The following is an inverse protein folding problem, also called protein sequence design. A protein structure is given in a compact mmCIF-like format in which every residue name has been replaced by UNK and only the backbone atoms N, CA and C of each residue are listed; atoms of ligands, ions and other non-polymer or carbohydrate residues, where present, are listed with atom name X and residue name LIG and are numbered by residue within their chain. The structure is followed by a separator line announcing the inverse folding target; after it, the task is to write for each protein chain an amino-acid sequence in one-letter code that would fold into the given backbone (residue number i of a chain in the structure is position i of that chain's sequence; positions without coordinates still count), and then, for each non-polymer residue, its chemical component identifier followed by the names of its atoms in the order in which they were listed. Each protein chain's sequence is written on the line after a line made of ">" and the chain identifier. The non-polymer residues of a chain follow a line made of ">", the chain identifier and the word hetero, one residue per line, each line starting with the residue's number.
data_IF_659595412402
#
_entry.id   IF_659595412402
#
_cell.length_a   1.000
_cell.length_b   1.000
_cell.length_c   1.000
_cell.angle_alpha   90.00
_cell.angle_beta   90.00
_cell.angle_gamma   90.00
#
_symmetry.space_group_name_H-M   'P 1'
#
loop_
_entity.id
_entity.type
_entity.pdbx_description
1 polymer ?
#
# COMPACT_ATOMS: atom_id res chain seq x y z
N UNK A 1 23.02 -11.76 -37.59
CA UNK A 1 21.19 -11.12 -37.63
C UNK A 1 20.47 -12.02 -36.57
N UNK A 2 20.61 -11.41 -35.44
CA UNK A 2 19.65 -11.50 -34.35
C UNK A 2 18.30 -10.47 -34.44
N UNK A 3 17.14 -10.48 -34.98
CA UNK A 3 15.99 -9.35 -34.46
C UNK A 3 15.56 -9.61 -33.43
N UNK A 4 15.89 -9.09 -32.11
CA UNK A 4 15.37 -8.49 -31.01
C UNK A 4 13.98 -7.98 -31.22
N UNK A 5 12.89 -8.81 -31.15
CA UNK A 5 11.56 -8.54 -31.63
C UNK A 5 11.08 -7.57 -29.97
N UNK A 6 11.09 -6.63 -29.93
CA UNK A 6 10.78 -6.05 -28.86
C UNK A 6 9.31 -5.46 -28.97
N UNK A 7 8.32 -6.83 -27.95
CA UNK A 7 6.81 -6.60 -28.09
C UNK A 7 6.27 -6.02 -26.73
N UNK A 8 6.30 -4.63 -26.87
CA UNK A 8 5.54 -3.72 -26.13
C UNK A 8 4.42 -4.12 -26.15
N UNK A 9 4.18 -4.84 -24.86
CA UNK A 9 2.65 -4.99 -24.64
C UNK A 9 2.01 -4.16 -23.78
N UNK A 10 1.86 -3.12 -24.19
CA UNK A 10 0.44 -2.12 -23.01
C UNK A 10 -0.76 -2.99 -22.86
N UNK A 11 -0.50 -3.57 -22.04
CA UNK A 11 -2.02 -4.04 -20.82
C UNK A 11 -1.87 -2.71 -19.87
N UNK A 12 -3.00 -2.33 -20.78
CA UNK A 12 -4.43 -1.84 -19.32
C UNK A 12 -5.27 -3.16 -19.56
N UNK A 13 -5.00 -3.71 -18.27
CA UNK A 13 -5.78 -4.48 -18.08
C UNK A 13 -6.73 -4.26 -16.51
N UNK A 14 -7.88 -3.54 -16.54
CA UNK A 14 -9.24 -3.11 -15.45
C UNK A 14 -9.80 -4.63 -15.44
N UNK A 15 -9.21 -5.58 -14.08
CA UNK A 15 -9.32 -6.63 -13.61
C UNK A 15 -10.73 -6.73 -13.14
N UNK A 16 -11.90 -7.68 -13.85
CA UNK A 16 -13.10 -7.82 -13.90
C UNK A 16 -13.11 -9.16 -12.58
N UNK A 17 -13.82 -8.64 -11.40
CA UNK A 17 -14.26 -10.06 -10.31
C UNK A 17 -14.87 -10.50 -10.39
N UNK A 18 -15.54 -11.71 -10.66
CA UNK A 18 -16.37 -12.28 -9.91
C UNK A 18 -16.72 -12.45 -8.81
N UNK A 19 -18.32 -12.16 -8.19
CA UNK A 19 -18.82 -12.37 -6.79
C UNK A 19 -20.28 -13.39 -6.76
N UNK A 20 -19.34 -14.90 -5.74
CA UNK A 20 -20.38 -15.44 -5.74
C UNK A 20 -21.11 -14.41 -4.04
N UNK A 21 -22.75 -14.53 -4.24
CA UNK A 21 -23.40 -14.23 -3.30
C UNK A 21 -23.91 -15.75 -2.13
N UNK A 22 -23.26 -15.28 -1.19
CA UNK A 22 -23.80 -16.13 -0.31
C UNK A 22 -24.65 -15.53 1.36
N UNK A 23 -26.11 -15.33 0.79
CA UNK A 23 -26.94 -14.44 1.77
C UNK A 23 -26.75 -15.34 2.84
N UNK A 24 -26.55 -14.24 4.37
CA UNK A 24 -26.89 -14.81 5.24
C UNK A 24 -27.84 -14.03 6.16
N UNK A 25 -29.57 -14.44 6.41
CA UNK A 25 -30.35 -13.64 7.22
C UNK A 25 -30.14 -14.48 8.52
N UNK A 26 -30.38 -13.54 9.72
CA UNK A 26 -30.55 -14.00 11.18
C UNK A 26 -31.42 -12.91 11.96
N UNK A 27 -32.76 -13.56 11.70
CA UNK A 27 -33.76 -12.29 12.62
C UNK A 27 -33.08 -13.57 14.20
N UNK A 28 -33.36 -12.64 15.22
CA UNK A 28 -34.69 -13.05 16.03
C UNK A 28 -34.67 -12.28 17.49
N UNK A 29 -35.14 -11.55 18.02
CA UNK A 29 -36.04 -11.44 19.43
C UNK A 29 -35.25 -11.18 20.92
N UNK A 30 -35.96 -9.99 21.88
CA UNK A 30 -36.05 -10.26 23.10
C UNK A 30 -35.27 -10.41 24.36
N UNK A 31 -34.81 -9.68 25.02
CA UNK A 31 -35.75 -9.76 26.50
C UNK A 31 -35.20 -8.66 27.80
N UNK A 32 -35.68 -7.62 27.97
CA UNK A 32 -36.37 -7.44 29.40
C UNK A 32 -35.21 -7.06 30.14
N UNK A 33 -34.72 -5.91 30.97
CA UNK A 33 -34.72 -5.42 32.54
C UNK A 33 -34.09 -5.41 33.47
N UNK A 34 -33.61 -4.29 33.65
CA UNK A 34 -33.39 -3.65 35.22
C UNK A 34 -32.33 -4.63 36.42
N UNK A 35 -31.67 -3.77 36.73
CA UNK A 35 -31.62 -3.20 38.04
C UNK A 35 -30.37 -2.58 38.68
N UNK A 36 -30.47 -1.19 39.19
CA UNK A 36 -29.21 -0.74 40.26
C UNK A 36 -29.59 -0.80 41.74
N UNK A 37 -28.49 -1.22 42.48
CA UNK A 37 -28.47 -0.12 43.54
C UNK A 37 -27.24 0.76 43.79
N UNK A 38 -27.19 2.17 43.83
CA UNK A 38 -25.88 2.90 44.72
C UNK A 38 -25.15 2.21 45.95
N UNK A 39 -24.49 2.36 46.63
CA UNK A 39 -23.37 3.73 46.66
C UNK A 39 -22.14 3.60 47.35
N UNK A 40 -21.47 4.81 47.45
CA UNK A 40 -20.48 5.48 47.84
C UNK A 40 -19.47 4.35 48.95
N UNK A 41 -18.06 4.91 48.72
CA UNK A 41 -17.07 4.95 50.01
C UNK A 41 -15.40 5.41 49.31
N UNK A 42 -15.64 6.94 49.94
CA UNK A 42 -14.18 7.72 49.45
C UNK A 42 -13.21 6.68 50.73
N UNK A 43 -12.06 6.70 49.95
CA UNK A 43 -10.71 6.84 50.52
C UNK A 43 -9.83 7.64 50.24
N UNK A 44 -9.00 8.78 50.46
CA UNK A 44 -8.06 9.37 49.77
C UNK A 44 -6.66 8.43 50.54
N UNK A 45 -5.83 8.04 49.40
CA UNK A 45 -4.55 8.09 50.30
C UNK A 45 -3.40 8.81 48.94
N UNK A 46 -2.86 10.36 49.70
CA UNK A 46 -1.86 10.82 48.83
C UNK A 46 -0.24 9.95 48.87
N UNK A 47 -0.24 9.60 47.97
CA UNK A 47 1.63 9.76 47.86
C UNK A 47 2.16 9.92 46.23
N UNK A 48 3.18 10.72 46.07
CA UNK A 48 4.39 10.69 45.08
C UNK A 48 3.49 10.75 43.87
N UNK A 49 3.68 11.94 43.79
CA UNK A 49 3.99 12.24 41.84
C UNK A 49 5.78 12.04 42.02
N UNK A 50 5.58 10.63 41.17
CA UNK A 50 6.78 10.14 40.53
C UNK A 50 6.36 11.08 39.08
N UNK A 51 7.36 11.91 38.01
CA UNK A 51 7.13 12.09 36.81
C UNK A 51 6.86 10.49 35.67
N UNK A 52 5.94 10.65 35.45
CA UNK A 52 5.56 9.13 34.65
C UNK A 52 6.31 9.37 33.02
N UNK A 53 7.51 9.17 33.51
CA UNK A 53 8.49 8.37 32.12
C UNK A 53 7.15 7.76 31.22
N UNK A 54 6.62 8.08 30.60
CA UNK A 54 6.04 8.05 29.63
C UNK A 54 6.83 7.21 28.87
N UNK A 55 7.41 6.18 29.03
CA UNK A 55 8.68 5.27 28.04
C UNK A 55 7.58 5.45 26.84
N UNK A 56 8.40 6.46 25.97
CA UNK A 56 8.01 6.33 24.61
C UNK A 56 8.86 5.17 23.97
N UNK A 57 8.05 4.11 23.88
CA UNK A 57 7.88 2.66 23.69
C UNK A 57 8.64 2.74 22.17
N UNK A 58 10.72 2.45 22.66
CA UNK A 58 10.92 2.75 21.11
C UNK A 58 10.63 1.41 20.68
N UNK A 59 9.61 1.42 20.05
CA UNK A 59 9.02 0.18 18.98
C UNK A 59 10.47 0.05 17.98
N UNK A 60 11.31 -0.74 18.41
CA UNK A 60 12.29 -1.14 17.18
C UNK A 60 11.56 -1.92 15.72
N UNK A 61 11.96 -0.77 15.32
CA UNK A 61 11.41 -1.17 13.66
C UNK A 61 11.94 -1.84 12.77
N UNK A 62 11.91 -3.17 12.70
CA UNK A 62 13.67 -4.05 12.06
C UNK A 62 13.86 -3.38 10.89
N UNK A 63 14.92 -3.46 10.56
CA UNK A 63 15.71 -2.85 9.61
C UNK A 63 15.12 -3.90 8.06
N UNK A 64 15.51 -3.38 7.20
CA UNK A 64 15.17 -4.04 5.51
C UNK A 64 16.12 -5.85 5.67
N UNK A 65 17.51 -5.66 5.93
CA UNK A 65 18.19 -6.57 6.44
C UNK A 65 17.61 -7.66 7.10
N UNK A 66 16.77 -7.27 8.41
CA UNK A 66 16.41 -7.48 9.28
C UNK A 66 15.45 -8.38 8.58
N UNK A 67 14.57 -7.83 8.39
CA UNK A 67 12.95 -8.42 7.70
C UNK A 67 13.08 -9.37 6.64
N UNK A 68 14.30 -9.68 5.83
CA UNK A 68 14.59 -10.03 4.69
C UNK A 68 14.64 -11.70 5.40
N UNK A 69 15.52 -11.97 7.17
CA UNK A 69 15.72 -13.11 7.78
C UNK A 69 14.53 -13.26 8.76
N UNK A 70 13.72 -12.58 8.69
CA UNK A 70 12.55 -12.97 9.61
C UNK A 70 11.87 -14.19 9.26
N UNK A 71 11.37 -14.97 10.38
CA UNK A 71 10.29 -15.76 10.27
C UNK A 71 9.08 -14.96 9.84
N UNK A 72 7.98 -16.17 9.41
CA UNK A 72 6.35 -15.86 9.42
C UNK A 72 5.67 -15.02 10.44
N UNK A 73 5.90 -15.50 11.30
CA UNK A 73 5.63 -15.37 13.17
C UNK A 73 6.19 -13.74 13.34
N UNK A 74 7.47 -13.80 12.93
CA UNK A 74 8.19 -12.82 13.67
C UNK A 74 8.32 -11.58 12.99
N UNK A 75 7.83 -11.50 11.56
CA UNK A 75 7.21 -10.76 10.55
C UNK A 75 5.97 -10.54 10.78
N UNK A 76 4.53 -11.32 11.16
CA UNK A 76 3.61 -10.59 11.88
C UNK A 76 3.48 -9.92 13.59
N UNK A 77 4.68 -10.32 14.32
CA UNK A 77 4.87 -9.75 15.22
C UNK A 77 5.61 -8.13 15.22
N UNK A 78 6.58 -7.91 14.48
CA UNK A 78 6.77 -6.71 13.78
C UNK A 78 5.68 -5.97 13.95
N UNK A 79 4.68 -5.95 12.45
CA UNK A 79 3.86 -5.44 12.25
C UNK A 79 2.85 -5.38 13.00
N UNK A 80 2.85 -6.05 13.67
CA UNK A 80 1.28 -6.19 14.89
C UNK A 80 1.45 -4.79 15.61
N UNK A 81 2.57 -4.67 16.43
CA UNK A 81 3.16 -3.95 17.28
C UNK A 81 2.82 -2.15 16.45
N UNK A 82 3.22 -2.07 15.48
CA UNK A 82 3.37 -0.89 14.56
C UNK A 82 1.68 -0.41 14.28
N UNK A 83 1.73 1.44 14.93
CA UNK A 83 0.87 2.03 14.28
C UNK A 83 0.76 1.87 12.76
N UNK A 84 -1.24 2.35 12.45
CA UNK A 84 -0.85 2.13 10.51
C UNK A 84 -0.08 3.28 10.26
N UNK A 85 0.57 4.16 10.88
CA UNK A 85 1.38 5.32 10.20
C UNK A 85 2.43 5.06 9.93
N UNK A 86 3.00 3.67 10.69
CA UNK A 86 4.51 3.62 11.10
C UNK A 86 4.54 2.32 10.03
N UNK A 87 3.64 1.19 10.20
CA UNK A 87 3.32 0.11 9.55
C UNK A 87 3.56 0.75 7.57
N UNK A 88 2.76 1.88 7.65
CA UNK A 88 2.91 2.50 6.52
C UNK A 88 4.11 3.15 5.66
N UNK A 89 4.77 3.68 6.88
CA UNK A 89 5.79 4.13 6.53
C UNK A 89 7.32 2.77 6.21
N UNK A 90 7.22 1.80 7.65
CA UNK A 90 7.88 0.82 7.50
C UNK A 90 7.94 -0.01 5.83
N UNK A 91 7.17 -0.04 5.82
CA UNK A 91 6.37 -0.54 3.70
C UNK A 91 7.04 0.05 2.50
N UNK A 92 6.99 1.10 2.93
CA UNK A 92 7.09 2.30 1.57
C UNK A 92 9.06 1.94 1.66
N UNK A 93 9.64 2.55 3.09
CA UNK A 93 11.15 2.41 3.47
C UNK A 93 11.42 0.81 2.78
N UNK A 94 10.52 -0.51 3.28
CA UNK A 94 11.48 -1.65 2.52
C UNK A 94 11.22 -1.62 1.12
N UNK A 95 10.05 -1.40 0.43
CA UNK A 95 10.20 -1.37 -1.10
C UNK A 95 11.13 -0.79 -1.58
N UNK A 96 11.22 0.76 -0.80
CA UNK A 96 12.27 1.49 -2.12
C UNK A 96 14.31 0.53 -1.53
N UNK A 97 14.08 -0.41 -0.41
CA UNK A 97 15.33 -0.93 0.13
C UNK A 97 15.27 -1.70 -1.10
N UNK A 98 14.46 -2.73 -1.48
CA UNK A 98 14.03 -3.71 -2.39
C UNK A 98 14.69 -3.28 -3.81
N UNK A 99 14.13 -1.97 -4.37
CA UNK A 99 14.31 -1.59 -5.72
C UNK A 99 15.78 -1.02 -5.35
N UNK A 100 16.33 -0.38 -4.71
CA UNK A 100 17.69 -0.08 -4.46
C UNK A 100 18.84 -0.91 -4.92
N UNK A 101 18.28 -2.06 -4.15
CA UNK A 101 19.04 -4.04 -4.84
C UNK A 101 18.91 -3.64 -6.30
N UNK A 102 17.33 -4.47 -6.61
CA UNK A 102 17.01 -4.63 -7.86
C UNK A 102 18.25 -3.78 -9.02
N UNK A 103 17.79 -2.51 -8.67
CA UNK A 103 18.30 -1.96 -9.93
C UNK A 103 19.65 -1.58 -9.37
N UNK A 104 20.25 -1.60 -8.85
CA UNK A 104 21.60 -1.89 -8.61
C UNK A 104 22.18 -0.05 -8.18
N UNK A 105 21.08 0.70 -7.76
CA UNK A 105 21.17 1.92 -7.65
C UNK A 105 22.43 2.70 -6.48
N UNK A 106 23.89 3.37 -7.36
CA UNK A 106 24.87 3.62 -6.25
C UNK A 106 24.41 4.30 -4.99
N UNK A 107 25.19 3.92 -4.02
CA UNK A 107 25.24 3.95 -3.18
C UNK A 107 25.49 5.39 -2.53
N UNK A 108 25.93 6.56 -3.08
CA UNK A 108 25.94 7.75 -2.83
C UNK A 108 24.83 8.48 -3.74
N UNK A 109 24.13 7.81 -4.23
CA UNK A 109 22.96 8.37 -4.73
C UNK A 109 21.56 7.90 -4.14
N UNK A 110 21.17 6.81 -2.95
CA UNK A 110 20.93 6.06 -3.30
C UNK A 110 19.28 6.99 -2.21
N UNK A 111 19.96 7.62 -1.29
CA UNK A 111 18.95 9.18 -0.96
C UNK A 111 17.93 9.50 -1.56
N UNK A 112 18.82 10.46 -2.21
CA UNK A 112 18.14 11.06 -3.45
C UNK A 112 17.30 10.05 -4.36
N UNK A 113 17.76 8.98 -4.90
CA UNK A 113 16.75 7.70 -5.15
C UNK A 113 15.58 7.78 -4.24
N UNK A 114 15.80 7.09 -3.52
CA UNK A 114 14.53 6.90 -2.17
C UNK A 114 13.67 8.59 -1.94
N UNK A 115 13.86 9.61 -2.06
CA UNK A 115 13.09 10.25 -1.75
C UNK A 115 12.33 10.66 -2.95
N UNK A 116 12.77 10.72 -3.72
CA UNK A 116 12.37 10.71 -5.68
C UNK A 116 11.59 9.36 -5.74
N UNK A 117 11.56 8.35 -5.35
CA UNK A 117 10.86 7.35 -5.58
C UNK A 117 9.74 7.35 -4.47
N UNK A 118 9.72 7.91 -3.33
CA UNK A 118 8.24 7.98 -2.14
C UNK A 118 7.61 8.94 -3.05
N UNK A 119 8.29 10.37 -3.48
CA UNK A 119 7.56 11.24 -4.20
C UNK A 119 7.11 10.74 -5.48
N UNK A 120 7.40 10.10 -6.37
CA UNK A 120 6.85 9.31 -7.49
C UNK A 120 5.49 8.52 -7.26
N UNK A 121 5.52 7.70 -6.05
CA UNK A 121 4.78 6.38 -5.50
C UNK A 121 3.54 7.13 -4.75
N UNK A 122 3.95 8.42 -4.35
CA UNK A 122 2.39 9.29 -3.75
C UNK A 122 2.07 9.50 -4.81
N UNK A 123 2.66 10.36 -5.59
CA UNK A 123 1.81 10.73 -6.87
C UNK A 123 1.10 9.76 -7.79
N UNK A 124 1.14 8.88 -7.89
CA UNK A 124 1.25 7.68 -8.84
C UNK A 124 -0.11 7.81 -7.69
N UNK A 125 -0.08 7.09 -6.25
CA UNK A 125 -1.55 6.71 -5.40
C UNK A 125 -2.53 8.12 -5.58
N UNK A 126 -2.10 9.52 -5.48
CA UNK A 126 -3.00 10.35 -5.52
C UNK A 126 -3.79 10.45 -7.17
N UNK A 127 -3.05 10.06 -8.15
CA UNK A 127 -3.86 9.67 -8.99
C UNK A 127 -4.59 8.51 -9.46
N UNK A 128 -4.39 7.74 -8.47
CA UNK A 128 -5.32 6.57 -8.85
C UNK A 128 -6.58 6.47 -7.94
N UNK A 129 -6.07 7.38 -6.57
CA UNK A 129 -7.23 8.03 -5.15
C UNK A 129 -8.44 8.00 -6.05
N UNK A 130 -8.02 9.20 -7.41
CA UNK A 130 -9.47 9.84 -8.18
C UNK A 130 -10.08 8.70 -8.78
N UNK A 131 -9.55 7.54 -9.12
CA UNK A 131 -11.13 6.60 -9.73
C UNK A 131 -10.93 5.87 -8.36
N UNK A 132 -12.27 5.80 -7.99
CA UNK A 132 -12.76 4.68 -7.45
C UNK A 132 -12.89 3.43 -7.91
N UNK A 133 -12.90 2.94 -7.94
CA UNK A 133 -13.06 1.21 -8.29
C UNK A 133 -14.56 0.88 -7.41
N UNK A 134 -15.43 1.30 -8.35
CA UNK A 134 -16.91 0.64 -8.02
C UNK A 134 -16.61 -1.01 -8.35
N UNK A 135 -17.53 -2.04 -7.40
CA UNK A 135 -17.60 -3.29 -7.55
C UNK A 135 -19.27 -4.04 -8.22
N UNK A 136 -19.73 -3.23 -8.25
CA UNK A 136 -21.37 -3.26 -8.86
C UNK A 136 -21.39 -2.41 -10.40
N UNK A 137 -20.97 -2.91 -11.35
CA UNK A 137 -20.32 -2.15 -12.98
C UNK A 137 -21.74 -2.67 -13.20
N UNK A 138 -22.38 -3.86 -12.81
CA UNK A 138 -23.77 -4.62 -13.06
C UNK A 138 -25.08 -3.90 -12.66
N UNK A 139 -24.96 -2.76 -12.09
CA UNK A 139 -25.88 -1.72 -11.58
C UNK A 139 -25.84 -0.17 -11.71
N UNK A 140 -24.75 -0.30 -12.79
CA UNK A 140 -24.50 1.16 -13.41
C UNK A 140 -25.55 1.47 -14.78
N UNK A 141 -26.04 2.67 -14.73
CA UNK A 141 -27.01 3.07 -16.01
C UNK A 141 -25.82 3.08 -17.08
N UNK A 142 -26.08 3.49 -18.52
CA UNK A 142 -24.91 3.34 -19.51
C UNK A 142 -24.39 4.75 -19.45
N UNK A 143 -25.45 5.36 -18.80
CA UNK A 143 -24.57 7.07 -19.01
C UNK A 143 -23.53 6.82 -17.88
N UNK A 144 -23.74 6.45 -16.48
CA UNK A 144 -22.93 6.38 -15.61
C UNK A 144 -21.32 5.71 -15.94
N UNK A 145 -21.88 4.17 -16.37
CA UNK A 145 -20.90 3.29 -16.70
C UNK A 145 -19.68 4.11 -18.09
N UNK A 146 -20.73 4.45 -18.98
CA UNK A 146 -19.62 5.24 -20.26
C UNK A 146 -18.75 6.25 -19.37
N UNK A 147 -19.68 7.65 -18.29
CA UNK A 147 -18.75 8.08 -17.82
C UNK A 147 -17.49 7.83 -17.04
N UNK A 148 -17.39 6.13 -16.20
CA UNK A 148 -16.45 5.24 -15.73
C UNK A 148 -15.86 5.07 -16.36
N UNK A 149 -15.59 4.78 -18.08
CA UNK A 149 -15.12 4.32 -19.00
C UNK A 149 -13.61 5.64 -19.45
N UNK A 150 -14.73 6.90 -19.61
CA UNK A 150 -14.14 8.12 -19.76
C UNK A 150 -13.18 8.34 -18.61
N UNK A 151 -13.42 7.88 -17.23
CA UNK A 151 -12.36 8.31 -16.20
C UNK A 151 -11.57 7.59 -16.17
N UNK A 152 -11.67 6.33 -16.38
CA UNK A 152 -10.44 5.51 -16.59
C UNK A 152 -8.99 5.75 -17.18
N UNK A 153 -9.47 6.29 -18.86
CA UNK A 153 -8.98 6.91 -19.78
C UNK A 153 -8.13 7.80 -19.52
N UNK A 154 -8.79 8.82 -18.47
CA UNK A 154 -8.15 10.24 -18.09
C UNK A 154 -6.70 9.74 -16.67
N UNK A 155 -6.95 9.35 -16.06
CA UNK A 155 -6.71 8.25 -14.79
C UNK A 155 -5.40 7.59 -15.63
N UNK A 156 -5.57 7.03 -16.29
CA UNK A 156 -4.92 6.11 -17.20
C UNK A 156 -3.51 7.25 -18.22
N UNK A 157 -3.99 8.37 -18.58
CA UNK A 157 -3.35 9.03 -18.96
C UNK A 157 -2.28 10.60 -18.53
N UNK A 158 -2.72 10.70 -16.83
CA UNK A 158 -2.44 10.95 -16.01
C UNK A 158 -0.97 10.24 -15.40
N UNK A 159 -1.52 8.97 -14.93
CA UNK A 159 -0.44 8.15 -15.04
C UNK A 159 1.01 7.69 -15.70
N UNK A 160 0.37 8.08 -17.26
CA UNK A 160 1.25 7.82 -18.16
C UNK A 160 2.03 8.89 -18.24
N UNK A 161 1.48 10.63 -18.41
CA UNK A 161 2.41 11.84 -17.48
C UNK A 161 3.06 11.81 -16.78
N UNK A 162 2.85 11.66 -15.73
CA UNK A 162 3.40 11.28 -14.36
C UNK A 162 4.56 10.00 -14.41
N UNK A 163 4.64 9.17 -15.20
CA UNK A 163 5.71 8.52 -15.80
C UNK A 163 6.82 8.47 -16.51
N UNK A 164 6.17 9.86 -17.46
CA UNK A 164 7.16 10.34 -18.26
C UNK A 164 7.96 11.33 -17.47
N UNK A 165 7.07 12.53 -16.95
CA UNK A 165 7.60 13.54 -15.91
C UNK A 165 9.11 13.02 -14.82
N UNK A 166 8.41 11.90 -14.56
CA UNK A 166 9.73 10.64 -13.42
C UNK A 166 10.62 10.40 -13.99
N UNK A 167 10.36 9.86 -15.28
CA UNK A 167 11.23 9.33 -15.92
C UNK A 167 13.10 10.45 -16.29
N UNK A 168 12.30 11.73 -16.47
CA UNK A 168 13.48 12.95 -17.25
C UNK A 168 13.44 12.99 -15.50
N UNK A 169 13.24 13.00 -14.28
CA UNK A 169 13.95 12.91 -12.97
C UNK A 169 14.68 11.67 -12.86
N UNK A 170 14.10 10.47 -12.91
CA UNK A 170 15.13 9.68 -12.30
C UNK A 170 16.44 9.30 -13.71
N UNK A 171 16.45 10.26 -14.48
CA UNK A 171 17.71 10.01 -15.27
C UNK A 171 18.58 11.04 -15.24
N UNK A 172 18.25 12.17 -13.93
CA UNK A 172 19.59 12.73 -13.47
C UNK A 172 20.29 12.03 -12.52
N UNK A 173 19.85 10.71 -11.69
CA UNK A 173 20.61 9.76 -10.92
C UNK A 173 21.07 8.43 -11.23
N UNK A 174 20.03 7.81 -12.30
CA UNK A 174 20.25 6.42 -12.90
C UNK A 174 20.50 6.14 -14.44
N UNK A 175 21.15 5.28 -14.68
CA UNK A 175 20.95 5.17 -16.24
C UNK A 175 20.06 4.83 -16.60
N UNK A 176 19.48 5.41 -18.02
CA UNK A 176 18.32 4.65 -18.85
C UNK A 176 17.70 3.12 -19.00
N UNK A 177 18.80 2.30 -18.52
CA UNK A 177 18.67 0.91 -18.58
C UNK A 177 18.01 0.83 -16.80
N UNK A 178 18.58 1.64 -16.11
CA UNK A 178 17.97 1.58 -14.57
C UNK A 178 16.69 1.86 -14.45
N UNK A 179 16.30 3.52 -15.46
CA UNK A 179 14.55 3.97 -15.15
C UNK A 179 14.03 2.66 -16.01
N UNK A 180 14.25 1.88 -16.98
CA UNK A 180 13.95 0.73 -17.72
C UNK A 180 13.56 -0.19 -16.77
N UNK A 181 14.26 -0.90 -15.69
CA UNK A 181 14.23 -1.64 -14.88
C UNK A 181 13.49 -1.26 -13.72
N UNK A 182 13.51 -0.01 -13.23
CA UNK A 182 12.70 0.51 -12.29
C UNK A 182 11.38 0.24 -12.84
N UNK A 183 10.72 0.70 -14.22
CA UNK A 183 9.35 0.34 -14.39
C UNK A 183 8.84 -0.94 -14.94
N UNK A 184 9.79 -1.84 -15.07
CA UNK A 184 9.60 -3.22 -15.57
C UNK A 184 9.03 -3.48 -13.63
N UNK A 185 10.13 -3.63 -13.00
CA UNK A 185 9.68 -3.81 -11.82
C UNK A 185 8.25 -3.48 -11.37
N UNK A 186 8.19 -2.18 -11.17
CA UNK A 186 6.76 -2.18 -10.55
C UNK A 186 5.42 -3.18 -11.53
N UNK A 187 5.59 -3.30 -12.50
CA UNK A 187 4.34 -3.40 -13.11
C UNK A 187 4.19 -5.39 -12.59
N UNK A 188 5.72 -5.83 -12.12
CA UNK A 188 5.83 -7.05 -11.78
C UNK A 188 5.50 -7.52 -10.19
N UNK A 189 5.52 -6.43 -9.50
CA UNK A 189 5.43 -6.21 -8.45
C UNK A 189 3.99 -6.39 -8.08
N UNK A 190 2.73 -5.99 -8.65
CA UNK A 190 1.36 -6.17 -8.75
C UNK A 190 1.00 -7.26 -8.73
N UNK A 191 1.69 -8.18 -10.25
CA UNK A 191 0.89 -8.79 -10.71
C UNK A 191 1.51 -10.40 -9.46
N UNK A 192 2.17 -10.30 -8.86
CA UNK A 192 2.73 -11.04 -7.97
C UNK A 192 2.23 -11.35 -6.31
N UNK A 193 1.57 -9.72 -5.71
CA UNK A 193 0.59 -9.54 -4.70
C UNK A 193 -1.16 -10.27 -5.39
N UNK A 194 -1.25 -9.77 -6.71
CA UNK A 194 -2.60 -10.44 -7.13
C UNK A 194 -2.76 -11.85 -6.89
N UNK A 195 -2.00 -12.26 -7.49
CA UNK A 195 -1.82 -14.14 -7.73
C UNK A 195 -1.94 -14.92 -5.97
N UNK A 196 -1.40 -13.59 -5.47
CA UNK A 196 -1.14 -14.78 -4.03
C UNK A 196 -2.60 -14.60 -3.62
N UNK A 197 -3.70 -13.87 -4.01
CA UNK A 197 -5.09 -13.75 -3.42
C UNK A 197 -6.19 -14.69 -3.83
N UNK A 198 -5.55 -15.21 -5.32
CA UNK A 198 -6.44 -16.13 -5.45
C UNK A 198 -6.44 -17.75 -5.49
N UNK A 199 -5.45 -18.05 -4.78
CA UNK A 199 -4.47 -19.27 -4.61
C UNK A 199 -5.35 -19.63 -3.14
N UNK A 200 -6.50 -18.80 -2.87
CA UNK A 200 -6.95 -19.24 -1.81
C UNK A 200 -8.82 -19.82 -2.14
#
# INVERSE_FOLDING_TARGET
>A
MRKLLLTAVFFGLIGFQKSNAQIRRTDNSNAKANVSPSASAYRNSSSSLAPANSYQRQQNIPSSADWQNMDMNEKRQAVSNMSVRERSAFLQNMKANIVVGDISVPADKQDSFKNLYAEYQNNQKQIKEKFHPDKNFDQLSDEDATARLNQSFDVGQQLLNNRKAYADKFLKILTPQQVLKLFQTEGKMRDKMLDKKNDK
#
